data_IF_854137411094
#
_entry.id   IF_854137411094
#
_cell.length_a   1.000
_cell.length_b   1.000
_cell.length_c   1.000
_cell.angle_alpha   90.00
_cell.angle_beta   90.00
_cell.angle_gamma   90.00
#
_symmetry.space_group_name_H-M   'P 1'
#
loop_
_entity.id
_entity.type
_entity.pdbx_description
1 polymer ?
#
# COMPACT_ATOMS: atom_id res chain seq x y z
N UNK A 1 -29.50 -10.03 -26.46
CA UNK A 1 -27.81 -10.54 -26.60
C UNK A 1 -26.63 -9.29 -26.17
N UNK A 2 -27.32 -9.49 -24.69
CA UNK A 2 -26.57 -7.87 -23.90
C UNK A 2 -24.87 -8.39 -24.07
N UNK A 3 -24.12 -7.88 -24.86
CA UNK A 3 -22.79 -7.89 -24.83
C UNK A 3 -22.59 -7.12 -23.57
N UNK A 4 -22.55 -8.37 -22.58
CA UNK A 4 -21.05 -7.88 -21.03
C UNK A 4 -19.82 -7.32 -21.35
N UNK A 5 -19.77 -7.02 -21.90
CA UNK A 5 -18.15 -6.11 -22.73
C UNK A 5 -17.75 -4.67 -22.37
N UNK A 6 -17.62 -4.89 -20.65
CA UNK A 6 -17.52 -3.89 -19.45
C UNK A 6 -16.67 -4.67 -18.56
N UNK A 7 -15.88 -5.17 -18.51
CA UNK A 7 -15.15 -6.10 -18.10
C UNK A 7 -13.98 -5.27 -18.00
N UNK A 8 -13.48 -3.99 -17.28
CA UNK A 8 -13.19 -2.69 -17.44
C UNK A 8 -11.93 -3.11 -16.48
N UNK A 9 -10.79 -3.31 -16.92
CA UNK A 9 -9.57 -3.37 -16.13
C UNK A 9 -9.26 -2.29 -14.88
N UNK A 10 -10.07 -2.85 -14.18
CA UNK A 10 -10.05 -1.40 -12.83
C UNK A 10 -8.65 -1.50 -12.60
N UNK A 11 -8.74 0.32 -12.22
CA UNK A 11 -7.21 -0.01 -11.73
C UNK A 11 -6.65 -0.13 -10.11
N UNK A 12 -5.03 -0.49 -10.15
CA UNK A 12 -5.02 -1.40 -8.99
C UNK A 12 -3.78 -0.41 -8.27
N UNK A 13 -4.26 0.07 -7.11
CA UNK A 13 -2.92 1.12 -6.13
C UNK A 13 -2.12 0.44 -5.49
N UNK A 14 -2.11 -0.59 -5.85
CA UNK A 14 -0.60 -1.80 -4.97
C UNK A 14 0.20 -0.88 -4.77
N UNK A 15 1.10 0.06 -5.55
CA UNK A 15 2.19 1.02 -5.52
C UNK A 15 2.14 1.77 -4.35
N UNK A 16 0.68 2.69 -4.08
CA UNK A 16 0.14 3.17 -2.76
C UNK A 16 0.44 2.67 -1.76
N UNK A 17 -0.33 1.21 -1.70
CA UNK A 17 -0.47 0.81 -0.61
C UNK A 17 0.95 -0.15 0.02
N UNK A 18 1.83 -0.38 -0.46
CA UNK A 18 2.97 -0.69 -0.42
C UNK A 18 4.06 0.12 0.29
N UNK A 19 4.01 1.61 -0.46
CA UNK A 19 4.26 2.39 0.03
C UNK A 19 4.13 2.78 1.15
N UNK A 20 2.59 3.14 1.78
CA UNK A 20 1.82 3.82 2.78
C UNK A 20 2.77 2.84 3.72
N UNK A 21 2.57 1.08 3.98
CA UNK A 21 3.19 0.67 4.78
C UNK A 21 4.56 -0.13 4.17
N UNK A 22 5.37 0.73 3.76
CA UNK A 22 6.77 0.85 3.50
C UNK A 22 7.43 -0.62 3.10
N UNK A 23 6.59 -1.42 2.52
CA UNK A 23 6.85 -2.80 1.70
C UNK A 23 7.92 -2.77 0.71
N UNK A 24 9.06 -2.80 0.25
CA UNK A 24 9.56 -3.15 -0.81
C UNK A 24 9.16 -4.17 -1.71
N UNK A 25 9.12 -3.97 -2.90
CA UNK A 25 8.66 -4.89 -4.60
C UNK A 25 9.01 -5.96 -4.38
N UNK A 26 10.56 -6.18 -3.75
CA UNK A 26 10.90 -7.31 -3.39
C UNK A 26 9.88 -8.27 -2.21
N UNK A 27 10.00 -7.62 -0.82
CA UNK A 27 9.04 -8.43 -0.06
C UNK A 27 7.58 -8.68 -0.51
N UNK A 28 7.85 -7.53 -1.36
CA UNK A 28 5.93 -8.07 -1.34
C UNK A 28 5.83 -9.24 -2.23
N UNK A 29 7.01 -9.46 -3.05
CA UNK A 29 6.91 -10.33 -4.40
C UNK A 29 7.09 -11.81 -3.70
N UNK A 30 7.86 -11.55 -2.85
CA UNK A 30 7.86 -12.94 -1.69
C UNK A 30 6.92 -13.44 -0.87
N UNK A 31 6.18 -12.65 0.20
CA UNK A 31 4.66 -12.49 0.58
C UNK A 31 3.86 -13.04 -0.56
N UNK A 32 3.47 -12.23 -2.10
CA UNK A 32 3.01 -13.10 -2.94
C UNK A 32 2.85 -14.25 -3.31
N UNK A 33 4.31 -14.87 -3.08
CA UNK A 33 4.71 -16.20 -3.41
C UNK A 33 4.77 -15.96 -5.24
N UNK A 34 5.17 -14.91 -5.63
CA UNK A 34 5.18 -14.93 -7.16
C UNK A 34 6.36 -13.97 -7.48
N UNK A 35 6.85 -13.76 -8.83
CA UNK A 35 7.96 -13.31 -9.10
C UNK A 35 8.21 -11.42 -8.95
N UNK A 36 9.24 -11.22 -8.93
CA UNK A 36 9.16 -9.41 -8.29
C UNK A 36 8.81 -8.52 -9.40
N UNK A 37 9.05 -9.34 -10.46
CA UNK A 37 8.74 -8.50 -12.04
C UNK A 37 6.98 -8.31 -12.03
N UNK A 38 6.66 -9.19 -12.25
CA UNK A 38 5.38 -9.40 -11.67
C UNK A 38 4.64 -8.21 -10.83
N UNK A 39 4.91 -8.53 -9.57
CA UNK A 39 4.62 -7.25 -8.70
C UNK A 39 4.96 -5.91 -9.09
N UNK A 40 6.13 -5.54 -9.51
CA UNK A 40 6.47 -4.30 -9.93
C UNK A 40 5.61 -3.43 -11.26
N UNK A 41 5.36 -4.74 -12.40
CA UNK A 41 4.09 -4.34 -13.37
C UNK A 41 2.94 -4.04 -12.50
N UNK A 42 2.19 -4.29 -11.54
CA UNK A 42 1.16 -4.53 -11.05
C UNK A 42 1.41 -2.85 -10.18
N UNK A 43 2.49 -2.77 -9.69
CA UNK A 43 2.37 -1.35 -8.67
C UNK A 43 2.78 -0.31 -9.38
N UNK A 44 3.02 -0.32 -10.39
CA UNK A 44 3.22 0.68 -11.66
C UNK A 44 2.09 0.70 -12.64
N UNK A 45 1.14 0.29 -12.46
CA UNK A 45 -0.14 0.40 -13.32
C UNK A 45 -0.32 0.03 -14.32
N UNK A 46 1.15 -1.36 -14.94
CA UNK A 46 1.14 -1.23 -16.37
C UNK A 46 0.44 -2.98 -16.81
N UNK A 47 -0.03 -3.49 -15.14
CA UNK A 47 -1.13 -4.29 -15.68
C UNK A 47 -1.80 -4.58 -14.40
N UNK A 48 -3.37 -5.13 -14.89
CA UNK A 48 -4.80 -4.62 -14.13
C UNK A 48 -5.30 -6.37 -14.05
N UNK A 49 -4.91 -7.18 -14.92
CA UNK A 49 -5.34 -8.68 -14.66
C UNK A 49 -4.59 -9.34 -13.85
N UNK A 50 -4.48 -9.20 -12.30
CA UNK A 50 -3.70 -9.44 -11.36
C UNK A 50 -4.66 -10.72 -10.89
N UNK A 51 -3.62 -12.03 -10.71
CA UNK A 51 -4.62 -12.95 -10.02
C UNK A 51 -4.39 -12.69 -8.51
N UNK A 52 -5.83 -13.09 -8.10
CA UNK A 52 -6.35 -12.35 -6.67
C UNK A 52 -6.12 -13.40 -5.60
N UNK A 53 -5.29 -14.34 -5.75
CA UNK A 53 -4.62 -15.20 -4.97
C UNK A 53 -3.61 -14.38 -4.21
N UNK A 54 -2.40 -13.43 -5.33
CA UNK A 54 -1.22 -12.71 -5.12
C UNK A 54 -1.72 -11.29 -3.94
N UNK A 55 -3.07 -11.09 -4.44
CA UNK A 55 -3.46 -9.83 -3.68
C UNK A 55 -3.95 -10.36 -2.43
N UNK A 56 -4.33 -11.54 -2.43
CA UNK A 56 -5.24 -11.93 -1.08
C UNK A 56 -4.11 -12.15 0.29
N UNK A 57 -2.63 -12.81 -0.36
CA UNK A 57 -1.77 -13.10 0.55
C UNK A 57 -1.14 -11.76 1.01
N UNK A 58 -1.11 -10.51 0.01
CA UNK A 58 -0.70 -8.99 0.51
C UNK A 58 -1.55 -8.92 1.41
N UNK A 59 -2.89 -9.23 1.01
CA UNK A 59 -4.03 -8.47 2.12
C UNK A 59 -3.98 -8.31 3.67
N UNK A 60 -3.46 -9.70 3.36
CA UNK A 60 -3.63 -10.81 4.88
C UNK A 60 -2.52 -10.16 5.74
N UNK A 61 -1.19 -9.92 5.15
CA UNK A 61 0.34 -9.53 5.62
C UNK A 61 0.12 -7.67 5.46
N UNK A 62 -0.80 -7.07 5.20
CA UNK A 62 -0.94 -5.77 5.32
C UNK A 62 -2.08 -5.10 6.08
N UNK A 63 -2.80 -6.06 6.56
CA UNK A 63 -4.58 -6.09 7.51
C UNK A 63 -5.21 -5.37 6.78
N UNK A 64 -5.03 -5.25 5.34
CA UNK A 64 -6.45 -4.92 4.43
C UNK A 64 -7.39 -5.91 3.96
N UNK A 65 -8.07 -5.58 2.77
CA UNK A 65 -9.12 -6.19 2.02
C UNK A 65 -8.29 -6.23 0.79
N UNK A 66 -8.51 -7.52 0.16
CA UNK A 66 -8.30 -7.16 -1.47
C UNK A 66 -9.03 -6.10 -2.40
N UNK A 67 -10.22 -5.68 -1.95
CA UNK A 67 -10.88 -4.40 -2.15
C UNK A 67 -10.59 -2.92 -2.02
N UNK A 68 -9.48 -3.46 -1.14
CA UNK A 68 -9.10 -1.54 -0.69
C UNK A 68 -7.62 -1.53 -1.67
N UNK A 69 -7.48 -2.64 -2.24
CA UNK A 69 -6.42 -2.38 -3.55
C UNK A 69 -6.88 -1.71 -4.53
N UNK A 70 -8.40 -1.35 -4.55
CA UNK A 70 -9.07 -0.85 -6.26
C UNK A 70 -9.63 0.66 -5.92
N UNK A 71 -9.02 1.10 -4.52
CA UNK A 71 -9.22 2.26 -4.28
C UNK A 71 -7.61 2.99 -3.91
N UNK A 72 -7.41 4.16 -3.90
CA UNK A 72 -6.18 4.65 -3.26
C UNK A 72 -5.84 4.79 -2.16
N UNK A 73 -4.94 4.78 -1.19
CA UNK A 73 -4.56 4.79 0.09
C UNK A 73 -4.83 5.84 0.54
N UNK A 74 -5.09 5.89 1.79
CA UNK A 74 -5.41 7.29 2.70
C UNK A 74 -4.48 7.96 2.62
N UNK A 75 -4.92 9.28 2.83
CA UNK A 75 -3.80 10.37 2.95
C UNK A 75 -3.77 10.62 4.32
N UNK A 76 -2.91 11.06 4.90
CA UNK A 76 -2.77 11.49 6.46
C UNK A 76 -3.33 13.05 6.81
N UNK A 77 -3.24 13.66 4.96
CA UNK A 77 -3.86 15.31 5.05
C UNK A 77 -5.41 15.14 4.99
N UNK A 78 -5.64 13.96 4.25
CA UNK A 78 -7.39 14.37 3.75
C UNK A 78 -7.98 13.27 4.71
N UNK A 79 -9.17 13.69 5.27
CA UNK A 79 -9.36 13.24 6.50
C UNK A 79 -10.72 11.81 5.47
N UNK A 80 -11.29 12.84 4.23
CA UNK A 80 -12.16 11.75 3.45
C UNK A 80 -12.12 10.73 2.61
N UNK A 81 -9.94 10.60 2.79
CA UNK A 81 -9.80 9.25 1.82
C UNK A 81 -9.63 8.13 2.70
N UNK A 82 -10.49 8.08 3.93
CA UNK A 82 -11.03 6.99 4.38
C UNK A 82 -12.76 6.61 4.50
N UNK A 83 -13.21 7.70 3.71
CA UNK A 83 -14.21 6.76 3.38
C UNK A 83 -14.67 5.55 2.50
N UNK A 84 -13.87 5.43 1.69
CA UNK A 84 -14.15 4.24 0.76
C UNK A 84 -13.32 2.99 1.03
N UNK A 85 -12.49 3.15 2.12
CA UNK A 85 -11.92 2.27 2.53
C UNK A 85 -12.36 1.14 3.23
N UNK A 86 -12.09 -0.05 3.47
CA UNK A 86 -12.50 -0.62 4.57
C UNK A 86 -12.27 -0.60 6.15
N UNK A 87 -12.98 -1.20 6.87
CA UNK A 87 -12.75 -0.55 8.32
C UNK A 87 -11.33 -1.49 9.27
N UNK A 88 -10.72 -2.87 8.40
CA UNK A 88 -9.74 -3.46 8.58
C UNK A 88 -8.69 -2.13 8.12
N UNK A 89 -9.00 -1.94 6.78
CA UNK A 89 -7.95 -1.06 6.79
C UNK A 89 -7.86 0.37 6.91
N UNK A 90 -8.30 0.92 7.25
CA UNK A 90 -8.46 2.27 8.64
C UNK A 90 -7.85 1.80 9.67
N UNK A 91 -8.15 0.42 10.40
CA UNK A 91 -7.28 0.17 11.74
C UNK A 91 -6.09 0.05 11.43
N UNK A 92 -5.28 -0.69 10.23
CA UNK A 92 -4.09 -0.85 10.35
C UNK A 92 -3.29 0.28 9.73
N UNK A 93 -3.99 1.30 8.65
CA UNK A 93 -3.14 2.86 8.31
C UNK A 93 -3.22 3.30 9.64
N UNK A 94 -4.22 3.72 10.97
CA UNK A 94 -3.77 4.52 11.76
C UNK A 94 -3.02 3.74 12.65
N UNK A 95 -2.99 2.38 12.94
CA UNK A 95 -1.77 1.88 13.63
C UNK A 95 -0.18 2.10 12.78
N UNK A 96 -0.13 1.97 11.21
CA UNK A 96 1.08 2.29 10.63
C UNK A 96 1.40 3.51 10.84
N UNK A 97 0.57 4.74 10.96
CA UNK A 97 0.85 6.03 10.89
C UNK A 97 1.45 6.31 12.78
N UNK A 98 0.84 5.66 13.39
CA UNK A 98 1.31 5.76 14.89
C UNK A 98 2.69 5.24 14.73
N UNK A 99 2.82 4.11 14.16
CA UNK A 99 4.10 3.76 14.64
C UNK A 99 5.54 4.13 14.04
N UNK A 100 4.90 4.97 12.79
CA UNK A 100 5.99 6.40 12.59
C UNK A 100 5.93 7.27 13.52
N UNK A 101 5.00 8.14 13.65
CA UNK A 101 5.41 9.19 15.05
C UNK A 101 6.11 8.34 15.80
N UNK A 102 5.75 7.35 16.45
CA UNK A 102 6.53 6.61 17.65
C UNK A 102 8.40 6.99 16.69
N UNK A 103 8.55 6.05 16.43
CA UNK A 103 9.97 6.05 15.65
C UNK A 103 10.78 7.50 14.96
N UNK A 104 9.81 8.37 14.60
CA UNK A 104 10.04 9.73 14.57
C UNK A 104 11.00 10.41 15.89
N UNK A 105 9.94 10.24 17.04
CA UNK A 105 10.18 10.60 18.34
C UNK A 105 11.09 10.02 18.43
N UNK A 106 11.92 8.92 18.41
CA UNK A 106 13.02 8.58 18.76
C UNK A 106 14.62 8.92 17.91
N UNK A 107 14.06 9.55 17.34
CA UNK A 107 15.56 10.15 16.14
C UNK A 107 16.14 11.22 17.05
N UNK A 108 17.56 10.84 17.64
CA UNK A 108 18.06 11.69 18.57
C UNK A 108 18.11 12.60 17.32
N UNK A 109 17.81 14.29 17.77
CA UNK A 109 18.51 15.47 17.23
C UNK A 109 20.13 15.60 16.87
N UNK A 110 19.88 15.21 15.61
CA UNK A 110 21.71 15.38 15.04
C UNK A 110 22.27 16.42 15.67
N UNK A 111 22.96 16.52 16.64
CA UNK A 111 23.54 17.71 17.50
C UNK A 111 24.14 18.64 16.03
N UNK A 112 23.65 19.76 15.17
CA UNK A 112 24.39 20.50 14.88
C UNK A 112 25.83 21.34 15.22
N UNK A 113 26.65 20.02 15.40
CA UNK A 113 28.16 20.64 16.03
C UNK A 113 28.63 20.79 14.46
N UNK A 114 28.35 22.05 14.28
CA UNK A 114 29.53 23.10 13.60
C UNK A 114 30.19 23.69 14.35
N UNK A 115 31.05 24.03 15.13
CA UNK A 115 32.52 24.19 14.61
C UNK A 115 32.94 24.99 13.31
N UNK A 116 32.83 26.32 14.01
CA UNK A 116 33.85 27.44 13.60
C UNK A 116 34.30 28.22 14.44
N UNK A 117 35.43 28.21 14.90
CA UNK A 117 36.62 29.16 14.75
C UNK A 117 36.01 30.46 14.68
#
# INVERSE_FOLDING_TARGET
>A
MGKTTDDENREIFLGGWLKLFGLKTVRAAEIAGCSQSYISNISGGRRSDVNALYLLRLSDRLGVTVNDFFVPPPSESDPTSFIDISAKARESVIKRWQQIREHESEKPAKKRAGARR
#
